data_IF_561924756707
#
_entry.id   IF_561924756707
#
_cell.length_a   1.000
_cell.length_b   1.000
_cell.length_c   1.000
_cell.angle_alpha   90.00
_cell.angle_beta   90.00
_cell.angle_gamma   90.00
#
_symmetry.space_group_name_H-M   'P 1'
#
loop_
_entity.id
_entity.type
_entity.pdbx_description
1 polymer ?
#
# COMPACT_ATOMS: atom_id res chain seq x y z
N UNK A 1 -24.43 22.20 -4.35
CA UNK A 1 -22.99 21.71 -3.64
C UNK A 1 -22.74 20.50 -4.09
N UNK A 2 -21.37 20.67 -4.78
CA UNK A 2 -21.09 18.89 -5.36
C UNK A 2 -21.01 18.49 -4.19
N UNK A 3 -21.29 16.78 -4.76
CA UNK A 3 -21.37 15.65 -3.34
C UNK A 3 -19.92 15.33 -3.54
N UNK A 4 -19.52 15.53 -1.63
CA UNK A 4 -18.59 14.89 -1.54
C UNK A 4 -17.73 13.54 -2.02
N UNK A 5 -16.53 13.59 -2.08
CA UNK A 5 -15.78 12.48 -2.95
C UNK A 5 -15.24 11.96 -1.70
N UNK A 6 -15.63 10.34 -1.46
CA UNK A 6 -14.58 10.00 -0.25
C UNK A 6 -13.54 8.63 -0.81
N UNK A 7 -12.69 8.63 -0.42
CA UNK A 7 -11.68 7.28 -0.72
C UNK A 7 -11.24 6.16 0.43
N UNK A 8 -11.12 5.00 0.08
CA UNK A 8 -10.69 4.08 0.97
C UNK A 8 -9.46 3.49 0.93
N UNK A 9 -8.64 3.41 1.53
CA UNK A 9 -7.19 3.16 1.23
C UNK A 9 -7.31 1.89 2.40
N UNK A 10 -6.47 0.65 1.46
CA UNK A 10 -6.39 -0.32 2.09
C UNK A 10 -5.07 -1.06 1.82
N UNK A 11 -4.51 -1.21 3.34
CA UNK A 11 -3.18 -2.53 3.14
C UNK A 11 -3.63 -3.45 4.28
N UNK A 12 -2.80 -4.49 3.79
CA UNK A 12 -2.60 -5.65 4.38
C UNK A 12 -1.53 -5.92 4.57
N UNK A 13 -0.76 -6.62 5.67
CA UNK A 13 -0.08 -7.59 5.69
C UNK A 13 -0.39 -9.00 5.88
N UNK A 14 0.74 -9.77 5.52
CA UNK A 14 0.20 -11.15 5.44
C UNK A 14 0.73 -12.19 6.42
N UNK A 15 -0.01 -13.32 6.50
CA UNK A 15 0.65 -14.97 6.77
C UNK A 15 1.08 -15.24 5.58
N UNK A 16 2.25 -16.43 6.21
CA UNK A 16 2.89 -17.70 4.89
C UNK A 16 1.65 -18.27 4.20
N UNK A 17 0.44 -18.38 5.01
CA UNK A 17 -0.92 -19.04 3.93
C UNK A 17 -1.32 -18.28 2.71
N UNK A 18 -0.66 -16.76 2.98
CA UNK A 18 -1.43 -16.07 2.14
C UNK A 18 -2.76 -15.24 2.32
N UNK A 19 -2.88 -15.07 3.91
CA UNK A 19 -4.13 -14.71 4.56
C UNK A 19 -3.70 -13.22 5.07
N UNK A 20 -4.55 -12.40 5.73
CA UNK A 20 -4.23 -11.14 6.24
C UNK A 20 -4.07 -11.57 7.39
N UNK A 21 -2.56 -10.96 8.20
CA UNK A 21 -2.50 -11.07 9.02
C UNK A 21 -2.73 -9.88 10.23
N UNK A 22 -2.41 -8.34 9.80
CA UNK A 22 -2.66 -6.96 9.81
C UNK A 22 -3.43 -6.77 9.25
N UNK A 23 -4.25 -5.68 8.84
CA UNK A 23 -5.61 -5.29 8.43
C UNK A 23 -6.01 -3.94 8.39
N UNK A 24 -5.47 -3.08 7.77
CA UNK A 24 -6.10 -1.51 7.49
C UNK A 24 -6.96 -0.63 6.43
N UNK A 25 -7.89 0.05 7.11
CA UNK A 25 -8.07 0.84 6.28
C UNK A 25 -8.24 2.47 6.72
N UNK A 26 -8.13 3.44 5.63
CA UNK A 26 -8.07 5.06 6.12
C UNK A 26 -9.19 5.27 4.93
N UNK A 27 -10.01 6.13 5.67
CA UNK A 27 -11.24 6.68 4.68
C UNK A 27 -11.00 8.07 4.88
N UNK A 28 -10.71 8.53 3.59
CA UNK A 28 -10.06 10.20 3.92
C UNK A 28 -11.09 10.78 2.66
N UNK A 29 -11.14 11.99 2.54
CA UNK A 29 -11.52 12.83 1.46
C UNK A 29 -9.98 13.51 0.20
N UNK A 30 -10.51 13.79 -0.48
CA UNK A 30 -9.74 14.76 -1.97
C UNK A 30 -8.59 15.62 -1.20
N UNK A 31 -9.13 15.96 0.08
CA UNK A 31 -7.99 17.14 0.57
C UNK A 31 -6.94 15.91 1.72
N UNK A 32 -7.07 15.02 2.01
CA UNK A 32 -6.52 13.69 2.21
C UNK A 32 -6.81 13.87 4.01
N UNK A 33 -8.24 14.81 4.18
CA UNK A 33 -8.56 14.67 5.80
C UNK A 33 -9.24 12.93 6.06
N UNK A 34 -8.55 12.60 7.12
CA UNK A 34 -9.47 11.28 7.60
C UNK A 34 -10.70 11.52 8.64
N UNK A 35 -11.60 10.67 8.61
CA UNK A 35 -12.90 10.81 8.39
C UNK A 35 -13.08 9.68 9.61
N UNK A 36 -12.56 8.14 8.97
CA UNK A 36 -12.47 7.03 9.69
C UNK A 36 -11.23 6.41 9.45
N UNK A 37 -10.63 4.89 9.97
CA UNK A 37 -9.70 4.46 10.17
C UNK A 37 -10.35 2.91 10.93
N UNK A 38 -9.46 1.88 10.65
CA UNK A 38 -9.88 0.24 11.13
C UNK A 38 -8.30 0.19 11.06
N UNK A 39 -7.67 -0.14 12.16
CA UNK A 39 -5.66 -1.08 12.19
C UNK A 39 -6.54 -2.31 13.38
N UNK A 40 -6.69 -3.60 12.70
CA UNK A 40 -6.56 -4.63 13.48
C UNK A 40 -5.49 -5.79 12.85
N UNK A 41 -5.41 -6.50 13.79
CA UNK A 41 -5.05 -8.08 13.81
C UNK A 41 -5.78 -9.20 13.08
N UNK A 42 -5.72 -10.06 12.83
CA UNK A 42 -6.69 -10.90 12.45
C UNK A 42 -7.20 -12.28 13.29
N UNK A 43 -7.67 -12.42 13.77
CA UNK A 43 -8.21 -13.36 14.90
C UNK A 43 -8.19 -14.36 13.70
N UNK A 44 -7.31 -15.72 14.02
CA UNK A 44 -6.89 -17.08 13.41
C UNK A 44 -6.74 -16.84 12.76
N UNK A 45 -5.61 -16.00 12.25
CA UNK A 45 -4.84 -15.64 11.21
C UNK A 45 -3.79 -15.15 11.78
N UNK A 46 -3.28 -14.19 12.60
CA UNK A 46 -2.30 -13.06 12.91
C UNK A 46 -1.72 -14.53 14.11
N UNK A 47 -2.65 -15.05 15.32
CA UNK A 47 -2.43 -15.60 15.90
C UNK A 47 -2.02 -17.01 15.81
N UNK A 48 -2.10 -17.70 15.04
CA UNK A 48 -2.01 -19.67 14.52
C UNK A 48 -1.11 -19.29 13.34
N UNK A 49 -0.41 -18.71 12.71
CA UNK A 49 0.00 -18.64 11.67
C UNK A 49 1.02 -17.57 11.38
N UNK A 50 2.61 -18.53 11.27
CA UNK A 50 3.68 -17.59 10.68
C UNK A 50 3.56 -16.12 9.78
N UNK A 51 4.07 -14.84 10.12
CA UNK A 51 3.81 -14.12 9.20
C UNK A 51 4.96 -14.54 8.27
N UNK A 52 4.57 -13.27 6.69
CA UNK A 52 5.23 -13.83 5.73
C UNK A 52 6.82 -13.49 5.68
N UNK A 53 6.70 -11.81 6.33
CA UNK A 53 8.07 -11.26 6.70
C UNK A 53 9.10 -11.98 7.47
N UNK A 54 8.55 -12.50 8.61
CA UNK A 54 9.45 -13.13 9.87
C UNK A 54 9.77 -14.61 9.02
N UNK A 55 9.32 -14.99 8.21
CA UNK A 55 9.56 -16.39 7.74
C UNK A 55 10.61 -15.76 6.72
N UNK A 56 10.24 -14.71 5.81
CA UNK A 56 11.19 -14.18 4.40
C UNK A 56 12.23 -13.01 4.39
N UNK A 57 12.06 -12.80 5.96
CA UNK A 57 13.45 -11.77 6.43
C UNK A 57 14.86 -11.59 5.63
N UNK A 58 15.07 -13.09 5.11
CA UNK A 58 16.63 -13.43 5.12
C UNK A 58 16.41 -14.01 3.61
N UNK A 59 15.18 -13.90 3.02
CA UNK A 59 15.13 -14.51 1.68
C UNK A 59 15.02 -13.62 0.37
N UNK A 60 15.04 -14.23 -0.81
CA UNK A 60 15.29 -13.68 -1.98
C UNK A 60 14.40 -12.11 -2.31
N UNK A 61 13.04 -11.39 -1.33
CA UNK A 61 12.78 -10.26 -1.26
C UNK A 61 14.02 -9.49 -0.88
N UNK A 62 15.32 -9.47 -0.12
CA UNK A 62 16.39 -8.77 0.62
C UNK A 62 15.67 -7.62 1.20
N UNK A 63 14.64 -8.36 2.37
CA UNK A 63 14.10 -8.23 3.76
C UNK A 63 15.49 -8.08 4.89
N UNK A 64 16.74 -8.10 4.63
CA UNK A 64 17.69 -7.99 5.51
C UNK A 64 17.51 -7.01 6.79
N UNK A 65 17.56 -7.40 7.99
CA UNK A 65 17.75 -6.90 9.15
C UNK A 65 16.25 -6.36 9.52
N UNK A 66 15.09 -6.96 9.06
CA UNK A 66 13.58 -6.03 9.67
C UNK A 66 13.74 -7.29 10.59
N UNK A 67 13.34 -6.68 11.94
CA UNK A 67 13.55 -7.66 13.05
C UNK A 67 12.24 -8.32 12.94
N UNK A 68 11.85 -9.23 13.55
CA UNK A 68 10.42 -10.03 13.71
C UNK A 68 9.16 -9.21 14.20
N UNK A 69 8.49 -9.00 13.29
CA UNK A 69 7.03 -8.00 13.23
C UNK A 69 6.55 -8.63 14.56
N UNK A 70 6.46 -10.04 14.73
CA UNK A 70 5.80 -10.55 15.28
C UNK A 70 6.09 -10.01 16.97
N UNK A 71 6.65 -9.46 17.15
CA UNK A 71 7.52 -8.75 18.79
C UNK A 71 6.54 -7.67 18.49
N UNK A 72 6.99 -6.43 17.19
CA UNK A 72 6.32 -5.13 17.54
C UNK A 72 4.69 -5.04 17.72
N UNK A 73 4.08 -6.51 16.66
CA UNK A 73 2.76 -6.33 16.88
C UNK A 73 2.52 -6.66 18.24
N UNK A 74 3.29 -7.74 19.49
CA UNK A 74 2.66 -7.80 20.74
C UNK A 74 2.94 -6.29 21.65
N UNK A 75 3.60 -5.78 21.00
CA UNK A 75 3.96 -4.61 21.42
C UNK A 75 2.54 -3.35 21.19
N UNK A 76 2.39 -3.48 19.79
CA UNK A 76 1.04 -2.71 19.87
C UNK A 76 0.00 -3.36 20.27
N UNK A 77 -0.03 -4.49 20.30
CA UNK A 77 -1.51 -5.08 21.56
C UNK A 77 -1.27 -4.56 23.06
N UNK A 78 -0.17 -5.08 23.47
CA UNK A 78 -0.32 -4.43 24.66
C UNK A 78 -0.62 -2.87 24.82
N UNK A 79 -0.16 -1.97 24.44
CA UNK A 79 -0.15 -0.65 24.03
C UNK A 79 -1.42 -0.07 23.60
N UNK A 80 -2.61 -1.18 23.20
CA UNK A 80 -3.87 -0.86 22.81
C UNK A 80 -3.72 -0.20 21.34
N UNK A 81 -2.74 -0.18 20.55
CA UNK A 81 -2.52 0.49 19.12
C UNK A 81 -2.95 -0.19 18.29
N UNK A 82 -3.13 -1.55 18.72
CA UNK A 82 -4.42 -2.75 17.77
C UNK A 82 -4.60 -3.42 18.75
N UNK A 83 -5.78 -4.17 17.90
CA UNK A 83 -6.65 -4.82 18.96
C UNK A 83 -6.76 -6.12 17.97
N UNK A 84 -6.90 -7.71 18.27
CA UNK A 84 -7.63 -9.03 17.68
C UNK A 84 -8.78 -8.72 17.38
N UNK A 85 -9.33 -8.68 15.84
CA UNK A 85 -10.69 -8.48 15.54
C UNK A 85 -10.88 -9.80 14.59
N UNK A 86 -11.90 -10.41 14.64
CA UNK A 86 -12.71 -11.82 13.68
C UNK A 86 -12.96 -11.03 12.31
N UNK A 87 -13.01 -12.05 11.43
CA UNK A 87 -13.14 -11.56 10.20
C UNK A 87 -14.58 -10.74 10.59
N UNK A 88 -15.94 -11.76 10.90
CA UNK A 88 -17.13 -11.30 11.00
C UNK A 88 -17.02 -9.29 11.53
N UNK A 89 -16.47 -9.04 12.75
CA UNK A 89 -16.13 -7.49 13.03
C UNK A 89 -15.79 -7.03 12.05
N UNK A 90 -14.39 -7.16 11.44
CA UNK A 90 -13.85 -6.26 10.00
C UNK A 90 -14.90 -6.10 9.36
N UNK A 91 -15.70 -7.24 8.65
CA UNK A 91 -16.74 -7.13 7.89
C UNK A 91 -17.86 -5.93 7.73
N UNK A 92 -18.31 -6.25 9.31
CA UNK A 92 -19.52 -5.16 9.70
C UNK A 92 -18.95 -4.08 9.86
N UNK A 93 -17.60 -3.52 10.15
CA UNK A 93 -16.93 -2.36 9.67
C UNK A 93 -16.67 -1.64 8.60
N UNK A 94 -16.94 -2.98 7.59
CA UNK A 94 -16.41 -2.34 6.27
C UNK A 94 -17.67 -2.18 5.73
N UNK A 95 -18.98 -2.88 6.27
CA UNK A 95 -20.24 -2.55 5.44
C UNK A 95 -20.76 -1.26 6.09
N UNK A 96 -20.68 -0.89 7.03
CA UNK A 96 -20.68 0.54 8.07
C UNK A 96 -20.10 1.76 7.01
N UNK A 97 -19.18 1.46 7.26
CA UNK A 97 -18.06 2.64 6.17
C UNK A 97 -18.52 2.82 4.98
N UNK A 98 -19.13 1.51 3.92
CA UNK A 98 -19.18 1.92 2.93
C UNK A 98 -20.97 2.32 2.59
N UNK A 99 -21.67 2.21 3.85
CA UNK A 99 -23.04 2.69 3.90
C UNK A 99 -23.09 3.69 3.82
N UNK A 100 -21.86 4.67 4.76
CA UNK A 100 -21.79 5.93 5.77
C UNK A 100 -21.22 6.84 4.56
N UNK A 101 -19.75 5.79 3.98
CA UNK A 101 -19.24 6.97 3.11
C UNK A 101 -19.04 6.41 1.88
N UNK A 102 -19.73 5.44 0.75
CA UNK A 102 -19.48 5.40 0.19
C UNK A 102 -18.44 5.34 -0.79
N UNK A 103 -16.99 5.37 -0.61
CA UNK A 103 -15.65 5.88 -0.73
C UNK A 103 -15.68 4.73 -2.16
N UNK A 104 -14.94 5.41 -3.21
CA UNK A 104 -13.78 4.63 -3.84
C UNK A 104 -12.38 3.60 -3.20
N UNK A 105 -12.73 2.30 -3.15
CA UNK A 105 -12.10 1.52 -2.77
C UNK A 105 -10.31 1.62 -3.66
N UNK A 106 -9.33 1.71 -2.49
CA UNK A 106 -8.29 1.53 -3.45
C UNK A 106 -6.74 1.14 -2.54
N UNK A 107 -5.48 0.74 -2.59
CA UNK A 107 -4.21 0.09 -2.28
C UNK A 107 -3.36 -0.02 -3.27
N UNK A 108 -1.89 -0.12 -3.07
CA UNK A 108 -0.63 -0.02 -3.42
C UNK A 108 -0.32 -1.35 -4.03
N UNK A 109 -0.79 -1.57 -5.37
CA UNK A 109 -0.52 -3.02 -5.83
C UNK A 109 -2.10 -3.37 -5.49
N UNK A 110 -3.39 -2.84 -5.27
CA UNK A 110 -5.12 -3.60 -5.29
C UNK A 110 -5.10 -5.03 -5.35
N UNK A 111 -4.93 -5.28 -6.30
CA UNK A 111 -4.82 -6.85 -6.57
C UNK A 111 -4.53 -8.53 -5.45
N UNK A 112 -3.42 -7.41 -5.01
CA UNK A 112 -2.53 -8.32 -3.92
C UNK A 112 -3.65 -8.27 -2.94
N UNK A 113 -3.89 -7.41 -2.32
CA UNK A 113 -4.45 -6.71 -0.93
C UNK A 113 -6.31 -7.39 -1.33
N UNK A 114 -6.84 -7.28 -2.56
CA UNK A 114 -7.85 -8.24 -2.95
C UNK A 114 -7.99 -9.67 -2.72
N UNK A 115 -7.20 -10.01 -2.89
CA UNK A 115 -6.72 -11.72 -3.34
C UNK A 115 -6.86 -12.07 -1.50
N UNK A 116 -5.52 -11.16 -1.05
CA UNK A 116 -5.53 -11.93 0.51
C UNK A 116 -6.58 -11.49 1.18
N UNK A 117 -7.40 -10.67 1.31
CA UNK A 117 -9.06 -10.25 1.95
C UNK A 117 -9.69 -11.66 1.73
N UNK A 118 -9.64 -12.07 0.20
CA UNK A 118 -10.47 -13.21 -0.46
C UNK A 118 -9.99 -14.19 0.47
N UNK A 119 -9.28 -14.87 0.57
CA UNK A 119 -8.78 -15.94 0.82
C UNK A 119 -8.72 -15.72 2.49
N UNK A 120 -9.02 -14.26 2.95
CA UNK A 120 -9.23 -14.46 4.53
C UNK A 120 -10.89 -14.65 4.97
N UNK A 121 -11.93 -14.13 3.94
CA UNK A 121 -12.71 -14.33 3.91
C UNK A 121 -13.62 -12.81 4.34
N UNK A 122 -12.74 -12.00 4.07
CA UNK A 122 -12.68 -10.54 4.05
C UNK A 122 -13.40 -9.84 3.14
N UNK A 123 -14.25 -9.45 3.11
CA UNK A 123 -15.68 -9.28 2.20
C UNK A 123 -15.23 -7.73 1.91
N UNK A 124 -14.93 -7.31 0.26
CA UNK A 124 -15.14 -6.09 -0.54
C UNK A 124 -15.79 -5.75 -1.22
N UNK A 125 -16.89 -6.77 -1.80
CA UNK A 125 -17.55 -7.05 -3.04
C UNK A 125 -18.34 -5.64 -3.28
N UNK A 126 -18.95 -4.98 -1.32
CA UNK A 126 -19.92 -3.86 -1.47
C UNK A 126 -19.30 -2.22 -1.89
N UNK A 127 -17.95 -2.39 -2.24
CA UNK A 127 -17.32 -1.32 -3.00
C UNK A 127 -17.58 -0.86 -4.17
N UNK A 128 -18.21 -0.01 -4.63
CA UNK A 128 -19.07 0.17 -5.65
C UNK A 128 -17.77 0.85 -6.95
N UNK A 129 -16.88 1.66 -6.43
CA UNK A 129 -15.89 1.96 -7.35
C UNK A 129 -14.52 1.63 -6.57
N UNK A 130 -13.45 0.82 -7.76
CA UNK A 130 -12.10 0.34 -7.21
C UNK A 130 -11.13 0.66 -8.08
N UNK A 131 -9.78 1.09 -7.83
CA UNK A 131 -8.66 1.40 -8.77
C UNK A 131 -7.11 1.37 -7.85
N UNK A 132 -6.19 0.74 -8.61
CA UNK A 132 -4.99 0.75 -7.89
C UNK A 132 -4.13 1.87 -7.87
N UNK A 133 -3.59 2.49 -6.77
CA UNK A 133 -3.11 2.96 -6.76
C UNK A 133 -1.72 3.42 -7.18
N UNK A 134 -1.16 1.96 -7.35
CA UNK A 134 0.10 2.02 -7.92
C UNK A 134 0.08 1.95 -9.51
N UNK A 135 -1.08 1.80 -9.94
CA UNK A 135 -1.14 1.99 -11.25
C UNK A 135 -1.51 3.67 -11.64
N UNK A 136 -2.30 3.84 -10.71
CA UNK A 136 -2.30 5.48 -11.22
C UNK A 136 -0.90 6.43 -10.70
N UNK A 137 -0.13 6.17 -9.62
CA UNK A 137 1.27 6.05 -9.38
C UNK A 137 2.03 6.07 -10.79
N UNK A 138 1.97 5.14 -11.71
CA UNK A 138 2.91 5.20 -12.67
C UNK A 138 2.33 5.48 -13.58
N UNK A 139 1.54 6.78 -14.02
CA UNK A 139 0.97 7.68 -14.73
C UNK A 139 0.81 8.66 -14.54
N UNK A 140 0.55 9.03 -13.13
CA UNK A 140 0.64 10.60 -12.62
C UNK A 140 2.19 11.04 -12.40
N UNK A 141 2.93 10.16 -11.76
CA UNK A 141 4.11 10.86 -10.72
C UNK A 141 5.39 9.88 -12.03
N UNK A 142 5.12 8.18 -11.72
CA UNK A 142 6.68 7.72 -12.19
C UNK A 142 6.70 7.64 -13.47
N UNK A 143 5.99 7.45 -14.31
CA UNK A 143 6.61 8.38 -16.33
C UNK A 143 7.22 9.64 -15.85
N UNK A 144 6.89 10.28 -14.74
CA UNK A 144 7.80 12.11 -15.49
C UNK A 144 9.20 12.11 -15.34
N UNK A 145 10.15 12.63 -15.97
CA UNK A 145 11.25 13.15 -15.87
C UNK A 145 11.81 13.47 -14.43
N UNK A 146 11.09 14.27 -13.89
CA UNK A 146 11.43 14.42 -12.63
C UNK A 146 11.08 13.26 -11.52
N UNK A 147 10.24 12.46 -11.54
CA UNK A 147 10.52 11.64 -10.98
C UNK A 147 11.58 10.51 -11.01
N UNK A 148 12.25 9.91 -12.61
CA UNK A 148 13.84 9.40 -12.58
C UNK A 148 14.87 10.11 -12.67
N UNK A 149 14.54 11.09 -12.09
CA UNK A 149 15.94 12.19 -12.13
C UNK A 149 15.85 11.65 -10.45
N UNK A 150 14.99 12.25 -9.81
CA UNK A 150 14.66 11.84 -7.65
C UNK A 150 15.06 10.54 -8.16
N UNK A 151 14.90 9.29 -8.65
CA UNK A 151 14.94 7.94 -8.55
C UNK A 151 16.60 7.35 -8.89
N UNK A 152 16.97 8.19 -9.70
CA UNK A 152 18.89 8.15 -9.85
C UNK A 152 19.64 9.07 -9.19
N UNK A 153 19.01 10.09 -8.38
CA UNK A 153 19.91 11.41 -7.18
C UNK A 153 20.10 10.05 -6.27
N UNK A 154 19.03 9.35 -5.72
CA UNK A 154 18.79 8.67 -4.70
C UNK A 154 19.14 6.76 -4.75
N UNK A 155 19.70 6.62 -6.22
CA UNK A 155 19.98 4.81 -6.71
C UNK A 155 18.87 4.10 -6.35
N UNK A 156 18.10 4.47 -6.34
CA UNK A 156 16.06 3.90 -6.59
C UNK A 156 16.18 3.06 -7.52
N UNK A 157 16.29 1.60 -7.62
CA UNK A 157 16.59 0.64 -8.52
C UNK A 157 16.45 -0.52 -7.68
N UNK A 158 15.72 -0.98 -8.47
CA UNK A 158 15.31 -2.90 -8.95
C UNK A 158 16.75 -3.34 -8.75
N UNK A 159 17.06 -4.69 -8.58
CA UNK A 159 17.73 -5.30 -8.67
C UNK A 159 17.94 -5.85 -10.06
N UNK A 160 19.55 -5.75 -10.09
CA UNK A 160 19.68 -6.58 -11.81
C UNK A 160 19.59 -7.40 -12.11
N UNK A 161 18.48 -7.68 -12.98
CA UNK A 161 17.56 -9.29 -13.02
C UNK A 161 19.19 -10.06 -14.24
N UNK A 162 18.74 -11.38 -14.56
CA UNK A 162 19.67 -12.34 -15.15
C UNK A 162 20.08 -11.69 -16.24
N UNK A 163 19.42 -10.65 -17.00
CA UNK A 163 19.87 -10.11 -17.95
C UNK A 163 20.71 -8.88 -18.12
N UNK A 164 20.85 -8.24 -16.57
CA UNK A 164 21.64 -7.28 -16.89
C UNK A 164 21.14 -5.90 -16.71
N UNK A 165 19.55 -5.63 -16.40
CA UNK A 165 18.80 -4.72 -17.12
C UNK A 165 18.24 -4.68 -15.50
N UNK A 166 18.38 -3.49 -15.12
CA UNK A 166 17.80 -2.53 -13.65
C UNK A 166 16.27 -1.69 -14.37
N UNK A 167 15.78 -1.36 -13.42
CA UNK A 167 14.40 -0.82 -13.75
C UNK A 167 14.50 0.41 -12.29
N UNK A 168 13.76 1.54 -12.91
CA UNK A 168 13.52 2.74 -11.26
C UNK A 168 12.85 1.99 -10.27
N UNK A 169 12.56 1.73 -9.39
CA UNK A 169 11.79 1.68 -8.31
C UNK A 169 10.34 2.52 -8.28
N UNK A 170 9.42 2.17 -8.03
CA UNK A 170 7.86 2.07 -8.03
C UNK A 170 7.61 1.88 -7.18
N UNK A 171 7.48 1.69 -6.13
CA UNK A 171 7.13 1.15 -4.52
C UNK A 171 6.78 2.48 -3.55
N UNK A 172 5.46 2.27 -3.23
CA UNK A 172 5.14 3.24 -2.15
C UNK A 172 6.32 4.06 -1.62
N UNK A 173 7.24 3.20 0.17
CA UNK A 173 8.04 4.10 -0.37
C UNK A 173 8.95 5.35 -0.95
N UNK A 174 9.36 5.10 -2.05
CA UNK A 174 10.10 5.79 -3.57
C UNK A 174 9.27 6.97 -3.43
N UNK A 175 8.15 6.74 -4.07
CA UNK A 175 6.81 7.44 -4.39
C UNK A 175 6.55 8.38 -3.57
N UNK A 176 6.27 8.32 -2.39
CA UNK A 176 6.16 8.82 -1.32
C UNK A 176 7.31 9.82 -1.07
N UNK A 177 8.61 9.06 -0.70
CA UNK A 177 9.49 9.87 -0.44
C UNK A 177 9.95 11.05 -2.04
N UNK A 178 9.63 10.70 -2.93
CA UNK A 178 9.52 11.96 -3.93
C UNK A 178 8.70 12.60 -3.76
N UNK A 179 7.50 12.66 -3.52
CA UNK A 179 6.36 13.40 -3.02
C UNK A 179 7.01 14.44 -1.51
N UNK A 180 7.47 13.62 -0.96
CA UNK A 180 8.09 14.90 0.35
C UNK A 180 9.50 15.50 0.37
N UNK A 181 10.12 14.75 -0.88
CA UNK A 181 11.76 15.28 -0.98
C UNK A 181 12.49 14.36 0.00
N UNK A 182 12.17 13.25 0.76
CA UNK A 182 12.59 12.76 1.80
C UNK A 182 12.30 11.03 1.70
N UNK A 183 13.24 10.07 1.39
CA UNK A 183 12.74 8.88 1.83
C UNK A 183 12.76 8.11 3.04
N UNK A 184 11.78 7.77 3.32
CA UNK A 184 11.91 7.06 5.02
C UNK A 184 11.10 5.74 4.62
N UNK A 185 11.74 5.02 5.49
CA UNK A 185 11.77 3.27 5.07
C UNK A 185 9.69 3.14 5.47
N UNK A 186 9.38 2.60 4.88
CA UNK A 186 8.08 1.71 5.24
C UNK A 186 8.21 0.67 6.45
N UNK A 187 7.23 0.93 7.45
CA UNK A 187 7.81 -0.12 8.82
C UNK A 187 6.88 -1.22 8.55
N UNK A 188 6.55 -1.49 7.13
CA UNK A 188 5.34 -2.22 6.77
C UNK A 188 4.53 -2.96 7.58
N UNK A 189 3.52 -2.24 8.36
CA UNK A 189 2.36 -2.11 9.11
C UNK A 189 1.55 -1.16 8.87
N UNK A 190 -0.12 -2.48 8.39
CA UNK A 190 -0.95 -1.60 7.55
C UNK A 190 -1.12 -0.15 7.68
N UNK A 191 -1.87 -0.25 9.06
CA UNK A 191 -2.14 1.33 9.12
C UNK A 191 -1.06 2.40 8.83
N UNK A 192 0.24 2.12 9.58
CA UNK A 192 1.19 3.28 9.00
C UNK A 192 1.50 3.06 7.93
N UNK A 193 1.72 2.30 6.87
CA UNK A 193 1.44 2.38 5.30
C UNK A 193 0.59 3.07 4.73
N UNK A 194 -0.42 2.33 5.34
CA UNK A 194 -2.27 3.08 4.63
C UNK A 194 -1.94 4.93 4.53
N UNK A 195 -1.68 5.16 6.17
CA UNK A 195 -1.84 6.46 6.37
C UNK A 195 -0.54 7.26 6.07
N UNK A 196 0.58 6.87 6.00
CA UNK A 196 1.73 7.73 6.23
C UNK A 196 2.68 7.48 5.01
N UNK A 197 1.97 6.41 4.05
CA UNK A 197 3.04 6.57 2.67
C UNK A 197 1.72 6.34 1.49
N UNK A 198 0.74 5.71 1.55
CA UNK A 198 -0.39 5.91 0.48
C UNK A 198 -1.11 6.98 0.46
N UNK A 199 -1.33 7.56 1.70
CA UNK A 199 -2.68 8.37 1.67
C UNK A 199 -1.78 9.83 0.91
N UNK A 200 -0.97 10.11 1.40
CA UNK A 200 0.23 11.26 1.02
C UNK A 200 0.20 10.79 -0.70
N UNK A 201 0.05 9.52 -1.68
CA UNK A 201 0.62 9.46 -2.44
C UNK A 201 -0.86 9.64 -3.37
N UNK A 202 -2.22 9.35 -2.72
CA UNK A 202 -3.22 9.35 -3.05
C UNK A 202 -3.42 10.90 -3.69
N UNK A 203 -3.68 11.54 -1.91
CA UNK A 203 -3.87 13.06 -2.18
C UNK A 203 -2.97 13.95 -3.04
N UNK A 204 -1.43 13.72 -3.52
CA UNK A 204 -1.08 13.95 -4.83
C UNK A 204 -1.49 14.03 -5.86
N UNK A 205 -1.63 12.79 -6.13
CA UNK A 205 -2.29 12.23 -7.17
C UNK A 205 -4.14 13.02 -7.83
N UNK A 206 -4.69 12.85 -6.94
CA UNK A 206 -6.15 13.19 -7.06
C UNK A 206 -6.02 14.93 -7.03
N UNK A 207 -5.06 15.73 -6.62
CA UNK A 207 -4.99 16.91 -7.07
C UNK A 207 -5.37 17.18 -8.17
N UNK A 208 -4.84 16.52 -9.04
CA UNK A 208 -5.26 16.94 -10.72
C UNK A 208 -6.59 16.14 -11.31
N UNK A 209 -7.08 17.46 -12.51
CA UNK A 209 -8.34 17.43 -12.43
C UNK A 209 -8.71 15.84 -13.61
N UNK A 210 -7.80 15.23 -13.86
CA UNK A 210 -8.04 14.24 -15.19
C UNK A 210 -7.26 12.83 -14.33
N UNK A 211 -6.56 12.57 -13.30
CA UNK A 211 -5.82 12.04 -12.97
C UNK A 211 -6.10 10.74 -13.59
N UNK A 212 -8.10 10.35 -13.16
CA UNK A 212 -8.06 8.54 -13.86
C UNK A 212 -7.68 8.27 -15.11
N UNK A 213 -7.75 9.25 -16.25
CA UNK A 213 -7.02 9.09 -17.43
C UNK A 213 -5.78 8.42 -17.57
N UNK A 214 -5.14 8.58 -16.08
CA UNK A 214 -3.57 8.52 -16.03
C UNK A 214 -3.44 6.99 -15.46
N UNK A 215 -4.58 6.69 -15.27
CA UNK A 215 -4.00 5.29 -14.50
C UNK A 215 -3.94 3.78 -15.43
N UNK A 216 -2.66 3.46 -15.76
CA UNK A 216 -2.13 2.97 -16.14
C UNK A 216 -1.40 1.76 -16.08
N UNK A 217 -1.70 0.56 -16.42
CA UNK A 217 -0.58 -0.78 -16.32
C UNK A 217 1.20 -0.31 -16.23
N UNK A 218 2.30 -1.02 -15.30
CA UNK A 218 3.62 -1.09 -15.36
C UNK A 218 3.44 -1.35 -16.71
N UNK A 219 5.06 -0.53 -17.45
CA UNK A 219 5.68 -1.04 -18.72
C UNK A 219 6.57 -0.90 -18.34
N UNK A 220 7.24 -2.46 -18.47
CA UNK A 220 9.05 -2.61 -17.98
C UNK A 220 10.05 -1.83 -19.09
N UNK A 221 9.66 -1.36 -20.07
CA UNK A 221 10.26 -0.81 -20.98
C UNK A 221 10.58 0.52 -20.56
N UNK A 222 8.96 1.60 -20.30
CA UNK A 222 9.65 2.51 -19.52
C UNK A 222 10.57 3.26 -18.38
N UNK A 223 10.47 1.79 -17.79
CA UNK A 223 11.35 2.12 -16.66
C UNK A 223 12.88 1.43 -16.21
N UNK A 224 13.24 1.01 -17.53
CA UNK A 224 14.59 0.33 -17.57
C UNK A 224 15.19 1.76 -17.16
N UNK A 225 16.79 1.62 -16.53
CA UNK A 225 17.49 2.64 -16.66
C UNK A 225 18.83 2.48 -17.24
N UNK A 226 18.80 2.84 -18.23
CA UNK A 226 19.38 3.48 -19.87
C UNK A 226 20.81 4.10 -19.43
N UNK A 227 21.37 3.47 -20.48
CA UNK A 227 23.17 4.24 -20.55
C UNK A 227 23.27 5.72 -20.33
N UNK A 228 22.39 6.18 -21.06
CA UNK A 228 22.14 7.87 -21.06
C UNK A 228 21.82 8.30 -19.26
N UNK A 229 21.41 7.56 -18.64
CA UNK A 229 20.79 7.84 -17.10
C UNK A 229 21.73 7.48 -15.90
N UNK A 230 23.37 6.74 -16.70
CA UNK A 230 24.37 6.34 -15.99
C UNK A 230 25.55 7.02 -15.91
N UNK A 231 25.73 8.18 -16.39
CA UNK A 231 26.23 9.17 -16.87
C UNK A 231 26.29 9.74 -15.38
#
# INVERSE_FOLDING_TARGET
MAKKQYFCILDTETTINDTVADFAMVICDREGRIYNQCAVLVAGHYNTMELFHDKKANDIWGYEGLNKRKAGYIAMLDNGVRMLASVNAINKWINQAIGKYNPSLTAYNLAFDLNKCMNTGIDLSGFNQKFCLWQASIGNICNTKKYKQFALDNHAFNNVTKHGNMTFKTNAEIVCGFINNNIIIEPHTALEDARDFELPILTHIIKKRNWQDNIVPYDWNKFQVRDNYKA
#
